data_IF_185356364801
#
_entry.id   IF_185356364801
#
_cell.length_a   1.000
_cell.length_b   1.000
_cell.length_c   1.000
_cell.angle_alpha   90.00
_cell.angle_beta   90.00
_cell.angle_gamma   90.00
#
_symmetry.space_group_name_H-M   'P 1'
#
loop_
_entity.id
_entity.type
_entity.pdbx_description
1 polymer ?
#
# COMPACT_ATOMS: atom_id res chain seq x y z
N UNK A 1 23.25 12.38 3.64
CA UNK A 1 22.78 12.51 2.45
C UNK A 1 21.67 11.38 2.17
N UNK A 2 20.67 12.22 1.51
CA UNK A 2 19.23 10.94 1.52
C UNK A 2 19.48 9.95 0.39
N UNK A 3 19.78 8.78 0.35
CA UNK A 3 20.07 7.64 -0.19
C UNK A 3 19.25 7.94 -2.21
N UNK A 4 19.89 7.36 -2.71
CA UNK A 4 19.63 7.44 -4.00
C UNK A 4 18.86 5.65 -4.74
N UNK A 5 18.01 5.23 -5.27
CA UNK A 5 18.12 4.47 -6.32
C UNK A 5 19.01 3.80 -6.99
N UNK A 6 18.88 2.84 -7.67
CA UNK A 6 19.32 2.89 -9.00
C UNK A 6 18.91 3.36 -10.09
N UNK A 7 17.55 3.79 -9.96
CA UNK A 7 16.72 4.43 -10.91
C UNK A 7 17.07 6.30 -11.13
N UNK A 8 17.58 7.06 -10.20
CA UNK A 8 18.06 8.18 -9.72
C UNK A 8 18.26 8.56 -10.93
N UNK A 9 19.42 8.68 -11.70
CA UNK A 9 19.84 9.46 -12.85
C UNK A 9 18.68 9.36 -14.07
N UNK A 10 17.97 8.34 -14.07
CA UNK A 10 17.08 7.97 -15.15
C UNK A 10 15.43 9.11 -14.46
N UNK A 11 15.05 9.33 -13.21
CA UNK A 11 14.68 10.25 -12.98
C UNK A 11 14.51 11.69 -13.27
N UNK A 12 16.49 12.15 -13.24
CA UNK A 12 16.98 13.52 -13.83
C UNK A 12 16.67 13.66 -15.11
N UNK A 13 17.19 12.25 -15.84
CA UNK A 13 17.03 12.99 -17.38
C UNK A 13 15.50 12.36 -17.51
N UNK A 14 14.19 11.86 -17.28
CA UNK A 14 13.30 12.19 -17.58
C UNK A 14 12.89 13.93 -17.23
N UNK A 15 13.39 14.70 -16.39
CA UNK A 15 12.95 15.84 -15.97
C UNK A 15 12.21 16.01 -14.77
N UNK A 16 12.77 15.18 -13.86
CA UNK A 16 11.53 15.05 -12.72
C UNK A 16 12.18 15.81 -11.65
N UNK A 17 10.96 16.86 -10.89
CA UNK A 17 11.24 17.39 -9.63
C UNK A 17 11.09 16.26 -8.56
N UNK A 18 12.77 16.07 -7.89
CA UNK A 18 13.25 15.46 -6.87
C UNK A 18 13.10 16.10 -5.84
N UNK A 19 12.28 14.92 -4.53
CA UNK A 19 12.52 15.81 -3.05
C UNK A 19 12.79 13.92 -2.45
N UNK A 20 13.29 14.62 -1.11
CA UNK A 20 13.57 13.71 -0.20
C UNK A 20 12.08 13.26 0.80
N UNK A 21 11.87 12.14 0.85
CA UNK A 21 11.05 11.10 1.20
C UNK A 21 11.50 9.89 2.25
N UNK A 22 11.45 10.10 3.22
CA UNK A 22 12.11 9.46 4.38
C UNK A 22 13.33 9.48 4.30
N UNK A 23 14.65 9.71 3.74
CA UNK A 23 15.92 9.53 3.53
C UNK A 23 16.03 9.18 2.07
N UNK A 24 14.98 8.80 1.24
CA UNK A 24 15.61 8.76 -0.49
C UNK A 24 15.40 10.00 -1.23
N UNK A 25 15.62 9.73 -1.71
CA UNK A 25 15.73 11.11 -3.47
C UNK A 25 14.82 10.36 -4.69
N UNK A 26 13.37 10.88 -4.11
CA UNK A 26 12.35 9.86 -5.19
C UNK A 26 11.71 11.25 -5.78
N UNK A 27 10.98 10.84 -7.00
CA UNK A 27 10.50 11.95 -8.22
C UNK A 27 9.18 12.24 -7.45
N UNK A 28 9.30 13.55 -7.24
CA UNK A 28 7.79 14.08 -6.39
C UNK A 28 6.85 13.99 -7.84
N UNK A 29 7.42 14.95 -9.10
CA UNK A 29 6.56 14.36 -10.53
C UNK A 29 7.41 14.63 -11.09
N UNK A 30 7.37 14.76 -12.74
CA UNK A 30 7.90 14.74 -14.19
C UNK A 30 7.06 15.81 -14.83
N UNK A 31 6.78 16.86 -14.40
CA UNK A 31 6.14 18.15 -14.85
C UNK A 31 4.78 18.62 -14.41
N UNK A 32 3.78 16.90 -14.36
CA UNK A 32 2.42 17.10 -14.00
C UNK A 32 2.01 16.16 -13.34
N UNK A 33 1.74 16.32 -12.03
CA UNK A 33 1.35 15.04 -11.54
C UNK A 33 -0.40 14.78 -11.83
N UNK A 34 -1.12 15.53 -12.29
CA UNK A 34 -2.26 15.47 -12.89
C UNK A 34 -2.37 14.77 -13.88
N UNK A 35 -1.63 14.91 -14.69
CA UNK A 35 -1.35 13.91 -16.32
C UNK A 35 -1.13 13.01 -16.10
N UNK A 36 0.11 12.57 -15.27
CA UNK A 36 0.29 11.30 -14.51
C UNK A 36 -0.47 10.42 -13.77
N UNK A 37 -1.41 10.88 -13.47
CA UNK A 37 -2.47 10.05 -12.32
C UNK A 37 -3.69 10.03 -13.90
N UNK A 38 -3.45 10.25 -14.47
CA UNK A 38 -4.88 10.73 -15.68
C UNK A 38 -4.29 9.24 -16.80
N UNK A 39 -2.71 9.17 -16.79
CA UNK A 39 -2.35 8.16 -17.81
C UNK A 39 -2.27 6.97 -17.32
N UNK A 40 -2.05 6.40 -15.53
CA UNK A 40 -2.74 5.68 -14.89
C UNK A 40 -4.04 5.18 -15.41
N UNK A 41 -4.92 6.02 -15.06
CA UNK A 41 -6.34 5.92 -14.86
C UNK A 41 -6.47 5.22 -16.23
N UNK A 42 -6.20 5.68 -17.19
CA UNK A 42 -6.60 5.73 -18.65
C UNK A 42 -5.56 4.99 -19.89
N UNK A 43 -4.12 4.92 -19.72
CA UNK A 43 -3.27 3.82 -20.16
C UNK A 43 -2.28 3.47 -19.55
N UNK A 44 -1.25 3.64 -19.07
CA UNK A 44 -0.46 3.31 -18.57
C UNK A 44 0.71 4.04 -18.04
N UNK A 45 1.08 4.08 -16.47
CA UNK A 45 2.36 4.85 -15.29
C UNK A 45 2.90 3.73 -14.94
N UNK A 46 4.45 4.26 -14.53
CA UNK A 46 5.58 3.90 -14.05
C UNK A 46 6.07 4.41 -12.64
N UNK A 47 6.36 3.86 -11.82
CA UNK A 47 7.07 4.36 -10.93
C UNK A 47 8.20 3.70 -10.14
N UNK A 48 9.14 4.16 -9.75
CA UNK A 48 10.34 3.85 -9.06
C UNK A 48 9.50 3.12 -7.73
N UNK A 49 9.81 2.34 -7.11
CA UNK A 49 9.24 1.84 -5.71
C UNK A 49 10.25 1.08 -5.64
N UNK A 50 12.11 0.96 -5.40
CA UNK A 50 12.65 0.36 -5.33
C UNK A 50 13.52 0.95 -4.10
N UNK A 51 12.73 2.13 -3.40
CA UNK A 51 12.98 2.16 -1.78
C UNK A 51 12.64 1.51 -0.96
N UNK A 52 11.29 0.62 -1.46
CA UNK A 52 10.72 -0.38 -0.43
C UNK A 52 11.44 -1.61 0.09
N UNK A 53 11.81 -1.92 0.80
CA UNK A 53 12.31 -2.93 1.84
C UNK A 53 11.53 -4.46 1.30
N UNK A 54 12.48 -5.27 0.36
CA UNK A 54 12.32 -6.91 0.21
C UNK A 54 12.89 -7.65 0.64
N UNK A 55 12.82 -8.54 1.63
CA UNK A 55 12.99 -9.10 2.67
C UNK A 55 12.97 -10.90 2.12
N UNK A 56 13.94 -11.70 2.06
CA UNK A 56 13.66 -13.50 1.96
C UNK A 56 13.86 -13.99 3.16
N UNK A 57 12.77 -14.90 3.28
CA UNK A 57 12.91 -16.19 4.48
C UNK A 57 13.24 -17.47 3.97
N UNK A 58 14.25 -18.00 4.59
CA UNK A 58 14.66 -19.42 4.17
C UNK A 58 14.21 -20.06 5.52
N UNK A 59 13.95 -21.44 5.45
CA UNK A 59 13.86 -22.23 6.94
C UNK A 59 12.59 -23.46 6.41
N UNK A 60 12.89 -24.22 7.30
CA UNK A 60 11.39 -25.22 7.89
C UNK A 60 10.51 -25.04 9.10
N UNK A 61 10.58 -24.00 9.16
CA UNK A 61 9.80 -23.43 10.46
C UNK A 61 9.43 -21.73 9.98
N UNK A 62 9.50 -21.33 8.91
CA UNK A 62 9.06 -19.85 8.14
C UNK A 62 7.88 -19.90 8.65
N UNK A 63 6.47 -20.35 8.14
CA UNK A 63 5.24 -20.49 8.47
C UNK A 63 4.26 -20.57 9.65
N UNK A 64 5.24 -21.47 10.89
CA UNK A 64 5.04 -21.79 11.96
C UNK A 64 5.68 -19.73 12.41
N UNK A 65 6.30 -19.39 12.16
CA UNK A 65 6.90 -17.53 12.60
C UNK A 65 6.09 -16.92 12.01
N UNK A 66 5.68 -16.96 10.56
CA UNK A 66 4.81 -15.55 10.01
C UNK A 66 3.54 -16.25 10.54
N UNK A 67 2.86 -17.28 10.91
CA UNK A 67 1.72 -17.44 11.49
C UNK A 67 2.13 -16.44 13.27
N UNK A 68 2.75 -16.64 13.84
CA UNK A 68 3.14 -16.14 14.88
C UNK A 68 3.42 -14.24 14.92
N UNK A 69 3.84 -14.17 13.74
CA UNK A 69 4.44 -12.21 13.77
C UNK A 69 3.06 -11.46 13.22
N UNK A 70 2.49 -12.30 11.92
CA UNK A 70 1.54 -11.38 11.17
C UNK A 70 0.02 -11.84 11.68
N UNK A 71 -0.91 -10.56 11.95
CA UNK A 71 -2.26 -10.42 11.88
C UNK A 71 -3.32 -11.40 10.86
N UNK A 72 -2.85 -11.16 9.73
CA UNK A 72 -3.44 -12.40 8.77
C UNK A 72 -2.65 -13.50 8.78
N UNK A 73 -3.37 -14.68 8.66
CA UNK A 73 -2.77 -16.21 8.82
C UNK A 73 -2.32 -16.35 7.66
N UNK A 74 -0.88 -16.88 7.58
CA UNK A 74 -0.05 -17.27 6.08
C UNK A 74 -0.56 -18.84 5.92
N UNK A 75 -1.35 -19.23 6.93
CA UNK A 75 -1.98 -21.00 6.70
C UNK A 75 -2.75 -20.70 5.62
N UNK A 76 -3.33 -19.81 5.05
CA UNK A 76 -4.07 -18.91 3.83
C UNK A 76 -3.20 -20.05 2.52
N UNK A 77 -1.85 -19.69 2.35
CA UNK A 77 -1.34 -19.72 1.05
C UNK A 77 -0.65 -21.18 1.24
N UNK A 78 -1.46 -21.69 -0.10
CA UNK A 78 -1.45 -22.69 0.07
C UNK A 78 -1.12 -23.02 -1.89
N UNK A 79 -0.70 -22.22 -2.30
CA UNK A 79 -0.54 -22.13 -4.13
C UNK A 79 0.25 -21.01 -4.10
N UNK A 80 1.43 -21.55 -5.23
CA UNK A 80 2.87 -21.10 -4.99
C UNK A 80 2.89 -19.95 -5.83
N UNK A 81 3.27 -18.33 -5.11
CA UNK A 81 2.89 -16.69 -5.74
C UNK A 81 1.84 -16.48 -4.97
N UNK A 82 0.84 -16.98 -4.13
CA UNK A 82 -0.29 -16.03 -3.32
C UNK A 82 0.19 -15.54 -2.91
N UNK A 83 -0.51 -14.20 -2.77
CA UNK A 83 0.27 -12.96 -1.68
C UNK A 83 -1.22 -12.82 -0.42
N UNK A 84 -0.65 -12.23 0.01
CA UNK A 84 -1.73 -12.01 1.37
C UNK A 84 -1.32 -10.13 1.87
N UNK A 85 -2.09 -9.05 1.97
CA UNK A 85 -1.81 -7.61 2.99
C UNK A 85 -2.26 -8.18 4.35
N UNK A 86 -1.34 -7.97 5.28
CA UNK A 86 -1.15 -8.03 6.62
C UNK A 86 -0.96 -6.98 7.61
N UNK A 87 -1.29 -6.60 8.75
CA UNK A 87 -0.93 -5.73 9.23
C UNK A 87 0.56 -6.61 10.53
N UNK A 88 1.42 -6.20 11.00
CA UNK A 88 2.61 -6.65 11.61
C UNK A 88 2.58 -5.47 13.03
N UNK A 89 1.70 -6.58 13.87
CA UNK A 89 1.71 -5.05 15.34
C UNK A 89 2.84 -5.63 16.48
N UNK A 90 2.72 -4.60 17.33
CA UNK A 90 2.65 -4.62 18.59
C UNK A 90 1.91 -5.26 19.32
N UNK A 91 2.64 -5.85 20.66
CA UNK A 91 1.40 -6.72 21.64
C UNK A 91 0.48 -6.03 22.45
N UNK A 92 0.38 -4.64 21.92
CA UNK A 92 -0.85 -3.65 22.56
C UNK A 92 -1.84 -3.47 21.26
N UNK A 93 -1.08 -4.61 20.14
CA UNK A 93 -2.21 -4.50 18.75
C UNK A 93 -2.08 -2.93 18.36
N UNK A 94 -1.10 -2.16 18.47
CA UNK A 94 -0.76 -0.78 17.39
C UNK A 94 0.20 -1.46 16.22
N UNK A 95 0.04 -0.59 14.83
CA UNK A 95 0.81 -0.89 13.81
C UNK A 95 2.10 -0.75 13.99
N UNK A 96 2.90 -1.60 13.63
CA UNK A 96 4.27 -1.28 13.36
C UNK A 96 4.49 -1.04 11.70
N UNK A 97 4.24 -1.98 10.98
CA UNK A 97 3.91 -1.97 9.31
C UNK A 97 2.55 -2.53 8.75
N UNK A 98 2.31 -2.05 8.00
CA UNK A 98 1.35 -3.03 7.06
C UNK A 98 2.38 -3.32 5.36
N UNK A 99 1.93 -4.33 5.14
CA UNK A 99 2.96 -5.27 4.29
C UNK A 99 2.18 -5.98 3.43
N UNK A 100 3.06 -6.92 2.34
CA UNK A 100 2.67 -7.94 1.64
C UNK A 100 3.85 -9.17 1.69
N UNK A 101 3.00 -10.24 1.99
CA UNK A 101 3.88 -11.37 1.76
C UNK A 101 3.51 -12.90 0.75
N UNK A 102 4.37 -13.15 0.58
CA UNK A 102 4.54 -13.69 -1.21
C UNK A 102 4.65 -15.46 -0.77
N UNK A 103 4.24 -16.34 -1.12
CA UNK A 103 4.18 -17.90 -0.49
C UNK A 103 4.90 -18.19 -1.56
N UNK A 104 6.36 -18.44 -2.15
CA UNK A 104 7.10 -19.01 -2.76
C UNK A 104 7.39 -20.79 -2.83
N UNK A 105 7.18 -21.02 -1.38
CA UNK A 105 7.32 -22.92 -1.23
C UNK A 105 7.21 -22.84 0.38
N UNK A 106 7.05 -23.91 0.87
CA UNK A 106 7.09 -24.35 2.30
C UNK A 106 7.98 -23.87 2.94
N UNK A 107 9.51 -23.31 2.54
CA UNK A 107 10.79 -23.34 2.92
C UNK A 107 11.33 -21.54 2.25
N UNK A 108 10.62 -21.07 1.88
CA UNK A 108 10.77 -19.75 1.18
C UNK A 108 9.47 -18.81 0.90
N UNK A 109 9.24 -17.36 1.66
CA UNK A 109 8.68 -16.64 1.59
C UNK A 109 9.13 -15.03 1.38
N UNK A 110 8.37 -14.26 1.17
CA UNK A 110 8.87 -13.08 0.59
C UNK A 110 8.46 -11.92 1.38
N UNK A 111 8.70 -10.78 1.85
CA UNK A 111 7.88 -9.85 2.66
C UNK A 111 8.10 -8.56 1.69
N UNK A 112 7.52 -7.63 1.50
CA UNK A 112 7.73 -6.25 0.71
C UNK A 112 7.10 -5.75 1.96
N UNK A 113 7.83 -3.97 2.45
CA UNK A 113 7.45 -3.86 3.85
C UNK A 113 7.76 -2.09 3.44
N UNK A 114 7.23 -1.02 4.30
CA UNK A 114 7.30 0.03 3.52
C UNK A 114 9.46 1.00 3.98
N UNK A 115 9.50 1.98 3.13
CA UNK A 115 10.63 2.20 3.17
C UNK A 115 10.49 3.15 4.50
N UNK A 116 9.87 3.68 4.79
CA UNK A 116 9.87 4.89 6.33
C UNK A 116 9.86 3.81 7.45
N UNK A 117 9.62 2.58 7.57
CA UNK A 117 9.53 1.55 8.73
C UNK A 117 10.85 0.86 8.08
N UNK A 118 11.31 0.97 7.76
CA UNK A 118 12.21 -0.27 7.42
C UNK A 118 13.79 -0.77 8.78
N UNK A 119 14.25 0.24 9.49
CA UNK A 119 14.97 -0.08 10.48
C UNK A 119 14.06 -0.94 11.80
N UNK A 120 12.82 -0.07 11.90
CA UNK A 120 12.35 -0.59 12.95
C UNK A 120 11.59 -1.98 12.89
N UNK A 121 11.14 -2.18 11.64
CA UNK A 121 10.39 -3.69 10.92
C UNK A 121 11.97 -4.74 10.80
N UNK A 122 12.65 -4.52 10.34
CA UNK A 122 13.75 -5.55 10.51
C UNK A 122 14.21 -5.42 11.97
N UNK A 123 14.86 -4.70 12.85
CA UNK A 123 14.47 -4.85 14.36
C UNK A 123 13.86 -5.91 14.91
N UNK A 124 12.35 -6.02 14.56
CA UNK A 124 11.25 -6.25 15.16
C UNK A 124 11.32 -7.80 14.56
N UNK A 125 11.38 -7.66 13.06
CA UNK A 125 11.39 -9.22 12.76
C UNK A 125 12.60 -9.97 13.28
N UNK A 126 13.62 -9.41 13.52
CA UNK A 126 14.89 -10.32 13.94
C UNK A 126 14.98 -10.84 15.25
N UNK A 127 14.57 -9.87 15.94
CA UNK A 127 13.81 -10.53 17.45
C UNK A 127 12.69 -11.50 17.76
N UNK A 128 11.91 -11.23 16.72
CA UNK A 128 10.76 -12.23 16.70
C UNK A 128 11.27 -13.80 16.36
N UNK A 129 12.11 -13.34 14.90
CA UNK A 129 12.11 -14.91 14.33
C UNK A 129 13.69 -15.50 15.33
N UNK A 130 14.28 -14.81 16.00
CA UNK A 130 15.41 -15.91 16.84
C UNK A 130 14.86 -17.37 17.39
N UNK A 131 14.02 -17.62 18.07
CA UNK A 131 13.94 -18.89 18.47
C UNK A 131 13.93 -20.17 16.64
N UNK A 132 12.92 -19.53 16.04
CA UNK A 132 12.38 -20.25 14.62
C UNK A 132 13.98 -20.69 14.15
N UNK A 133 15.53 -20.09 13.72
CA UNK A 133 16.61 -20.52 13.07
C UNK A 133 16.32 -19.95 11.75
N UNK A 134 15.80 -19.22 11.21
CA UNK A 134 15.57 -18.77 9.83
C UNK A 134 16.73 -17.96 9.58
N UNK A 135 16.93 -18.15 7.80
CA UNK A 135 17.75 -17.09 7.24
C UNK A 135 16.92 -15.94 6.82
N UNK A 136 17.37 -14.89 6.90
CA UNK A 136 16.48 -13.87 6.77
C UNK A 136 17.52 -12.90 5.43
N UNK A 137 17.31 -12.16 4.83
CA UNK A 137 17.99 -11.43 3.70
C UNK A 137 16.78 -10.87 2.71
N UNK A 138 17.72 -9.48 3.42
CA UNK A 138 17.21 -8.13 2.86
C UNK A 138 17.58 -8.18 1.53
N UNK A 139 16.83 -7.77 0.87
CA UNK A 139 17.55 -8.03 -1.28
C UNK A 139 17.41 -6.38 -1.24
N UNK A 140 19.33 -6.10 -1.16
CA UNK A 140 18.97 -4.63 -1.80
C UNK A 140 19.81 -4.48 -2.95
N UNK A 141 19.58 -5.80 -3.47
CA UNK A 141 20.65 -6.27 -4.99
C UNK A 141 19.03 -6.16 -5.87
N UNK A 142 18.07 -5.91 -5.00
CA UNK A 142 16.74 -5.57 -6.33
C UNK A 142 16.25 -4.74 -6.18
N UNK A 143 16.00 -4.21 -7.25
CA UNK A 143 15.06 -2.71 -7.89
C UNK A 143 13.98 -3.44 -7.64
N UNK A 144 12.98 -2.30 -7.54
CA UNK A 144 11.30 -2.33 -7.71
C UNK A 144 10.42 -1.12 -8.63
N UNK A 145 10.02 -2.09 -9.54
CA UNK A 145 9.29 -1.18 -10.36
C UNK A 145 8.05 -1.38 -11.09
N UNK A 146 6.91 -0.32 -10.25
CA UNK A 146 5.52 -0.70 -10.50
C UNK A 146 5.02 0.14 -11.90
N UNK A 147 4.07 -1.05 -12.53
CA UNK A 147 3.42 -0.52 -13.84
C UNK A 147 2.08 -0.67 -13.72
N UNK A 148 1.59 0.28 -13.78
CA UNK A 148 0.04 0.21 -13.84
C UNK A 148 -1.07 1.05 -14.45
N UNK A 149 -2.03 0.30 -14.89
CA UNK A 149 -3.46 1.01 -15.97
C UNK A 149 -3.64 -0.13 -16.43
N UNK A 150 -4.52 0.04 -17.28
CA UNK A 150 -5.22 -0.64 -18.07
C UNK A 150 -4.54 -1.25 -19.52
N UNK A 151 -3.60 -0.55 -19.59
CA UNK A 151 -2.63 -1.28 -20.71
C UNK A 151 -0.85 -1.40 -20.23
N UNK A 152 -1.30 -1.57 -18.87
CA UNK A 152 0.32 -2.10 -18.44
C UNK A 152 0.85 -3.23 -18.41
N UNK A 153 -0.50 -4.00 -18.02
CA UNK A 153 0.49 -5.56 -18.63
C UNK A 153 0.98 -5.77 -19.99
N UNK A 154 -0.27 -5.21 -20.93
CA UNK A 154 0.42 -5.32 -22.47
C UNK A 154 1.60 -4.58 -22.87
N UNK A 155 1.91 -3.41 -22.53
CA UNK A 155 3.16 -2.96 -22.66
C UNK A 155 4.14 -3.63 -21.80
N UNK A 156 3.95 -3.30 -20.69
CA UNK A 156 5.31 -4.16 -19.51
C UNK A 156 5.22 -5.70 -20.58
N UNK A 157 4.47 -6.42 -20.76
CA UNK A 157 4.95 -7.94 -21.57
C UNK A 157 5.59 -7.70 -22.88
N UNK A 158 5.63 -6.49 -23.26
CA UNK A 158 6.48 -6.05 -24.60
C UNK A 158 7.88 -6.37 -24.69
N UNK A 159 8.10 -6.40 -23.35
CA UNK A 159 10.10 -6.26 -22.79
C UNK A 159 10.43 -7.30 -22.22
N UNK A 160 8.91 -8.48 -21.89
CA UNK A 160 9.40 -9.76 -21.36
C UNK A 160 9.48 -10.96 -22.37
N UNK A 161 10.99 -11.68 -21.87
CA UNK A 161 10.54 -12.70 -22.67
C UNK A 161 10.27 -14.19 -23.05
N UNK A 162 10.05 -14.50 -23.77
CA UNK A 162 8.87 -15.71 -23.94
C UNK A 162 8.65 -16.55 -22.77
N UNK A 163 9.51 -16.85 -21.93
CA UNK A 163 8.89 -17.44 -20.84
C UNK A 163 8.73 -16.81 -20.03
N UNK A 164 8.86 -15.35 -19.76
CA UNK A 164 8.61 -14.44 -18.78
C UNK A 164 6.78 -14.08 -19.03
N UNK A 165 6.34 -13.92 -20.40
CA UNK A 165 5.19 -13.85 -20.90
C UNK A 165 3.95 -15.52 -20.77
N UNK A 166 5.01 -16.09 -20.46
CA UNK A 166 4.01 -18.21 -20.69
C UNK A 166 4.07 -17.34 -18.56
N UNK A 167 5.07 -17.54 -17.94
CA UNK A 167 5.03 -17.28 -16.59
C UNK A 167 3.74 -16.55 -16.26
N UNK A 168 3.51 -15.36 -16.67
CA UNK A 168 2.65 -14.56 -15.81
C UNK A 168 1.11 -15.03 -16.98
N UNK A 169 1.06 -16.16 -17.76
CA UNK A 169 -0.05 -16.01 -18.61
C UNK A 169 -1.44 -16.42 -17.08
N UNK A 170 -2.59 -16.04 -17.59
CA UNK A 170 -3.71 -16.19 -16.72
C UNK A 170 -3.34 -16.01 -15.15
N UNK A 171 -2.54 -15.38 -14.65
CA UNK A 171 -2.07 -15.09 -12.99
C UNK A 171 -2.89 -14.15 -12.87
N UNK A 172 -3.38 -14.64 -12.04
CA UNK A 172 -4.92 -14.33 -11.13
C UNK A 172 -3.65 -12.70 -10.52
N UNK A 173 -4.80 -11.56 -10.03
CA UNK A 173 -4.38 -10.55 -8.99
C UNK A 173 -4.15 -11.62 -7.88
N UNK A 174 -3.02 -10.49 -6.91
CA UNK A 174 -1.92 -10.76 -5.66
C UNK A 174 -1.49 -12.15 -5.88
N UNK A 175 -1.02 -12.53 -7.10
CA UNK A 175 0.08 -13.33 -7.04
C UNK A 175 1.56 -12.44 -7.43
N UNK A 176 2.24 -13.43 -7.94
CA UNK A 176 3.97 -12.81 -8.72
C UNK A 176 4.35 -14.60 -8.37
N UNK A 177 5.06 -14.30 -9.39
CA UNK A 177 6.30 -15.49 -10.32
C UNK A 177 7.36 -15.02 -10.57
N UNK A 178 8.54 -15.64 -9.64
CA UNK A 178 9.69 -15.94 -10.09
C UNK A 178 9.91 -16.32 -11.37
N UNK A 179 10.51 -15.59 -12.53
CA UNK A 179 10.56 -16.13 -13.87
C UNK A 179 12.11 -15.45 -14.58
N UNK A 180 12.78 -16.24 -14.83
CA UNK A 180 14.58 -15.33 -14.89
C UNK A 180 14.50 -14.73 -13.46
N UNK A 181 15.51 -13.78 -14.16
CA UNK A 181 16.05 -12.67 -12.95
C UNK A 181 15.04 -11.98 -12.32
N UNK A 182 13.71 -11.59 -12.47
CA UNK A 182 12.48 -11.18 -12.37
C UNK A 182 11.47 -11.86 -11.64
N UNK A 183 10.86 -11.08 -10.54
CA UNK A 183 9.71 -11.59 -9.50
C UNK A 183 8.87 -10.68 -10.14
N UNK A 184 7.77 -11.18 -11.03
CA UNK A 184 6.84 -10.31 -11.31
C UNK A 184 5.35 -10.79 -10.58
N UNK A 185 4.73 -9.53 -10.22
CA UNK A 185 3.57 -9.38 -9.44
C UNK A 185 2.31 -8.93 -9.75
N UNK A 186 1.38 -9.50 -9.60
CA UNK A 186 0.17 -8.83 -10.05
C UNK A 186 -0.55 -7.92 -8.82
N UNK A 187 0.30 -7.02 -8.47
CA UNK A 187 0.12 -6.23 -7.21
C UNK A 187 -0.06 -4.71 -7.34
N UNK A 188 -0.34 -3.72 -6.81
CA UNK A 188 0.20 -2.51 -6.72
C UNK A 188 -0.87 -1.78 -5.84
N UNK A 189 -0.61 -0.07 -5.82
CA UNK A 189 -1.35 1.27 -4.99
C UNK A 189 -2.14 1.73 -6.24
N UNK A 190 -2.96 1.58 -6.69
CA UNK A 190 -3.34 2.26 -7.93
C UNK A 190 -4.91 2.13 -7.41
N UNK A 191 -5.38 0.92 -7.38
CA UNK A 191 -6.60 0.27 -7.51
C UNK A 191 -7.26 0.28 -9.39
N UNK A 192 -5.70 0.10 -10.36
CA UNK A 192 -5.43 -0.50 -11.62
C UNK A 192 -4.80 -1.57 -11.19
N UNK A 193 -5.28 -2.61 -12.73
CA UNK A 193 -4.61 -3.48 -12.98
C UNK A 193 -3.34 -3.28 -13.26
N UNK A 194 -1.91 -4.61 -12.99
CA UNK A 194 -0.63 -3.84 -13.39
C UNK A 194 0.38 -5.07 -12.67
N UNK A 195 1.62 -4.59 -12.99
CA UNK A 195 2.58 -5.31 -11.76
C UNK A 195 3.83 -4.61 -11.26
N UNK A 196 3.97 -5.42 -10.16
CA UNK A 196 5.26 -4.53 -9.86
C UNK A 196 6.14 -6.07 -9.77
N UNK A 197 7.26 -5.11 -10.36
CA UNK A 197 8.68 -6.15 -10.67
C UNK A 197 9.70 -5.48 -10.35
N UNK A 198 10.39 -6.85 -9.18
CA UNK A 198 11.43 -6.68 -9.01
C UNK A 198 12.32 -7.58 -9.51
N UNK A 199 13.60 -6.53 -9.91
CA UNK A 199 14.68 -7.17 -10.75
C UNK A 199 16.08 -6.50 -10.43
N UNK A 200 17.17 -7.51 -10.85
CA UNK A 200 18.54 -7.02 -10.58
C UNK A 200 19.06 -5.60 -10.78
N UNK A 201 19.31 -4.77 -9.46
CA UNK A 201 19.48 -3.13 -9.56
C UNK A 201 20.37 -3.04 -11.19
N UNK A 202 21.03 -3.53 -11.74
CA UNK A 202 21.91 -3.65 -13.07
C UNK A 202 20.97 -3.38 -14.29
N UNK A 203 19.68 -4.32 -13.91
CA UNK A 203 18.77 -4.34 -15.35
C UNK A 203 17.48 -3.08 -14.75
N UNK A 204 17.67 -3.00 -14.05
CA UNK A 204 16.28 -1.58 -13.76
C UNK A 204 16.43 -0.42 -14.36
N UNK A 205 17.76 0.04 -15.01
CA UNK A 205 17.81 1.55 -15.88
C UNK A 205 17.37 1.20 -17.23
N UNK A 206 17.40 -0.05 -18.08
CA UNK A 206 17.17 -0.47 -18.95
C UNK A 206 15.68 -0.91 -19.35
N UNK A 207 15.10 -1.39 -18.20
CA UNK A 207 13.75 -1.61 -18.11
C UNK A 207 13.16 -0.47 -18.28
N UNK A 208 13.58 0.19 -17.20
CA UNK A 208 12.52 1.49 -17.37
C UNK A 208 12.71 2.53 -18.42
N UNK A 209 14.08 2.53 -19.27
CA UNK A 209 14.07 3.13 -20.95
C UNK A 209 13.19 2.01 -21.49
N UNK A 210 13.02 0.87 -21.77
CA UNK A 210 12.31 0.06 -22.32
C UNK A 210 10.35 0.24 -22.37
N UNK A 211 10.34 0.40 -21.28
CA UNK A 211 8.96 1.08 -20.95
C UNK A 211 8.53 2.53 -21.58
N UNK A 212 9.80 3.58 -21.21
CA UNK A 212 9.78 4.69 -21.60
C UNK A 212 9.08 4.24 -23.45
N UNK A 213 10.16 3.99 -23.98
CA UNK A 213 9.68 3.55 -25.55
C UNK A 213 8.24 2.61 -25.70
N UNK A 214 7.89 2.21 -24.95
CA UNK A 214 6.84 1.28 -24.85
C UNK A 214 5.44 2.47 -24.78
N UNK A 215 5.55 3.40 -24.33
CA UNK A 215 4.85 4.23 -24.31
C UNK A 215 4.24 4.20 -22.16
N UNK A 216 4.83 4.02 -21.56
CA UNK A 216 4.51 3.69 -20.12
C UNK A 216 5.13 5.53 -19.65
N UNK A 217 3.82 5.81 -18.89
CA UNK A 217 4.15 7.53 -18.61
C UNK A 217 5.13 7.13 -17.23
N UNK A 218 6.36 7.73 -17.09
CA UNK A 218 6.78 8.17 -15.71
C UNK A 218 5.74 8.65 -15.06
N UNK A 219 5.99 8.16 -13.32
CA UNK A 219 4.86 8.31 -12.37
C UNK A 219 5.91 8.96 -10.96
N UNK A 220 5.49 9.99 -10.21
CA UNK A 220 6.20 10.51 -9.10
C UNK A 220 5.18 10.34 -7.95
N UNK A 221 5.80 10.81 -6.88
CA UNK A 221 4.87 10.34 -5.57
C UNK A 221 3.71 11.66 -5.45
N UNK A 222 3.62 12.20 -6.24
CA UNK A 222 2.15 13.08 -6.04
C UNK A 222 1.08 12.73 -6.70
N UNK A 223 1.18 11.37 -7.99
CA UNK A 223 0.22 10.99 -8.38
C UNK A 223 -0.09 9.71 -8.08
N UNK A 224 1.00 9.07 -7.09
CA UNK A 224 1.24 7.42 -6.17
C UNK A 224 0.02 8.30 -4.98
N UNK A 225 0.60 9.35 -4.51
CA UNK A 225 -0.68 9.21 -3.52
C UNK A 225 -1.99 9.64 -3.39
N UNK A 226 -2.34 10.51 -5.08
CA UNK A 226 -3.96 10.65 -5.38
C UNK A 226 -4.64 9.91 -5.63
N UNK A 227 -3.77 8.44 -6.59
CA UNK A 227 -4.07 7.04 -7.25
C UNK A 227 -5.02 5.76 -6.03
N UNK A 228 -3.38 6.36 -4.91
CA UNK A 228 -3.68 5.52 -3.54
C UNK A 228 -5.34 5.35 -2.79
N UNK A 229 -5.11 7.26 -2.63
CA UNK A 229 -6.47 7.32 -1.90
C UNK A 229 -7.54 7.41 -2.58
N UNK A 230 -7.64 7.53 -4.24
CA UNK A 230 -9.11 7.35 -5.00
C UNK A 230 -9.28 5.73 -4.59
N UNK A 231 -8.73 4.90 -4.45
CA UNK A 231 -8.34 3.29 -4.48
C UNK A 231 -8.83 2.84 -2.80
N UNK A 232 -8.78 4.09 -1.72
CA UNK A 232 -9.28 3.93 -0.61
C UNK A 232 -7.97 3.16 0.08
N UNK A 233 -6.83 2.69 -0.22
CA UNK A 233 -5.42 2.45 0.14
C UNK A 233 -4.83 3.33 1.63
N UNK A 234 -4.53 2.46 2.31
CA UNK A 234 -3.69 3.27 3.74
C UNK A 234 -2.58 3.55 2.99
N UNK A 235 -1.78 4.27 3.75
CA UNK A 235 -0.63 5.04 4.15
C UNK A 235 -0.32 4.90 5.15
N UNK A 236 0.86 4.43 5.72
CA UNK A 236 1.77 4.32 6.85
C UNK A 236 2.00 5.72 7.81
N UNK A 237 1.88 6.04 8.51
CA UNK A 237 1.96 6.88 9.17
C UNK A 237 0.92 8.14 9.28
N UNK A 238 0.01 8.32 8.37
CA UNK A 238 -1.50 9.19 7.75
C UNK A 238 -2.81 8.16 8.80
N UNK A 239 -2.85 6.86 8.04
CA UNK A 239 -4.04 6.45 8.29
C UNK A 239 -3.67 5.44 9.80
N UNK A 240 -2.67 5.21 9.86
CA UNK A 240 -2.33 4.12 11.08
C UNK A 240 -0.49 4.31 11.73
N UNK A 241 -0.30 4.03 12.43
CA UNK A 241 0.60 4.15 13.45
C UNK A 241 1.15 3.24 14.74
N UNK A 242 2.25 3.26 14.98
CA UNK A 242 1.65 2.01 16.93
C UNK A 242 1.02 2.78 17.28
N UNK A 243 0.54 3.50 17.61
CA UNK A 243 -0.73 4.00 18.07
C UNK A 243 -2.14 3.66 17.83
N UNK A 244 -2.36 3.34 16.93
CA UNK A 244 -3.40 2.68 16.20
C UNK A 244 -3.90 1.41 15.59
N UNK A 245 -4.78 0.80 16.27
CA UNK A 245 -5.01 -0.30 16.10
C UNK A 245 -5.56 -0.70 14.56
N UNK A 246 -5.71 -1.59 14.07
CA UNK A 246 -5.51 -2.33 12.57
C UNK A 246 -7.37 -2.33 12.59
N UNK A 247 -8.07 -2.39 13.37
CA UNK A 247 -9.72 -2.08 14.00
C UNK A 247 -10.34 -0.54 13.38
N UNK A 248 -9.41 0.33 13.86
CA UNK A 248 -9.77 1.71 13.46
C UNK A 248 -8.98 1.98 12.51
N UNK A 249 -8.07 0.97 11.53
CA UNK A 249 -7.64 1.88 9.92
C UNK A 249 -8.41 0.92 9.22
N UNK A 250 -9.78 0.32 8.66
CA UNK A 250 -10.31 -0.36 7.75
C UNK A 250 -9.25 -1.73 7.56
N UNK A 251 -8.75 -1.99 8.44
CA UNK A 251 -7.78 -3.57 8.57
C UNK A 251 -7.84 -4.75 9.14
N UNK A 252 -9.26 -4.58 9.16
CA UNK A 252 -10.14 -5.79 10.21
C UNK A 252 -10.06 -6.66 9.51
N UNK A 253 -10.58 -6.38 8.04
CA UNK A 253 -10.45 -7.72 7.10
C UNK A 253 -9.01 -8.42 6.95
N UNK A 254 -8.20 -7.99 7.66
CA UNK A 254 -6.59 -8.70 7.71
C UNK A 254 -6.60 -9.50 8.61
N UNK A 255 -7.35 -9.26 10.06
CA UNK A 255 -7.06 -10.42 11.06
C UNK A 255 -7.85 -11.98 11.07
N UNK A 256 -7.11 -12.50 10.98
CA UNK A 256 -7.46 -13.88 11.10
C UNK A 256 -7.97 -14.54 12.49
N UNK A 257 -8.85 -14.40 12.81
CA UNK A 257 -9.11 -15.01 13.99
C UNK A 257 -9.53 -16.40 13.87
N UNK A 258 -9.82 -16.74 13.26
CA UNK A 258 -9.84 -18.57 12.93
C UNK A 258 -8.18 -19.03 12.74
N UNK A 259 -7.85 -20.13 12.98
CA UNK A 259 -8.43 -21.09 14.20
C UNK A 259 -8.17 -20.40 15.31
N UNK A 260 -9.22 -20.53 16.34
CA UNK A 260 -9.20 -19.47 17.35
C UNK A 260 -8.33 -19.68 18.45
N UNK A 261 -7.46 -20.65 18.19
CA UNK A 261 -6.61 -21.28 19.02
C UNK A 261 -4.69 -20.43 18.55
N UNK A 262 -4.83 -20.35 17.51
CA UNK A 262 -4.09 -19.37 16.60
C UNK A 262 -3.29 -17.87 18.00
N UNK A 263 -2.25 -18.48 18.44
CA UNK A 263 -1.52 -17.24 18.88
C UNK A 263 -1.11 -16.01 18.45
N UNK A 264 -1.22 -15.10 18.06
CA UNK A 264 -0.36 -13.91 17.44
C UNK A 264 0.00 -12.70 18.07
N UNK A 265 0.63 -12.30 17.69
CA UNK A 265 1.44 -11.06 18.42
C UNK A 265 0.45 -9.94 18.01
N UNK A 266 -0.02 -9.22 19.46
CA UNK A 266 -1.08 -8.67 19.63
C UNK A 266 -2.88 -9.14 19.49
N UNK A 267 -3.03 -10.32 19.46
CA UNK A 267 -4.33 -10.96 19.56
C UNK A 267 -5.07 -10.54 20.75
N UNK A 268 -4.57 -11.30 21.99
CA UNK A 268 -5.05 -9.97 23.16
C UNK A 268 -5.97 -9.02 23.41
N UNK A 269 -4.80 -8.03 22.79
CA UNK A 269 -5.10 -6.85 22.95
C UNK A 269 -6.62 -6.28 21.41
N UNK A 270 -6.45 -7.22 20.49
CA UNK A 270 -6.99 -6.90 19.52
C UNK A 270 -8.70 -7.91 19.90
N UNK A 271 -8.72 -8.90 20.73
CA UNK A 271 -10.25 -9.39 21.35
C UNK A 271 -10.91 -8.45 22.38
N UNK A 272 -9.80 -8.14 23.40
CA UNK A 272 -10.55 -7.02 23.92
C UNK A 272 -10.40 -5.55 23.42
N UNK A 273 -10.27 -5.25 22.22
CA UNK A 273 -10.61 -4.20 21.30
C UNK A 273 -12.02 -4.13 20.58
N UNK A 274 -12.02 -5.18 20.44
CA UNK A 274 -13.21 -5.45 19.52
C UNK A 274 -14.55 -5.92 20.50
N UNK A 275 -14.58 -6.25 21.75
CA UNK A 275 -15.36 -6.30 22.46
C UNK A 275 -15.69 -4.93 22.84
N UNK A 276 -14.75 -3.91 23.16
CA UNK A 276 -15.23 -2.62 23.43
C UNK A 276 -15.67 -1.65 22.59
N UNK A 277 -15.27 -1.91 21.59
CA UNK A 277 -15.55 -1.16 20.43
C UNK A 277 -14.02 -0.26 19.99
N UNK A 278 -13.78 0.14 19.11
CA UNK A 278 -13.13 1.11 18.51
C UNK A 278 -13.06 2.16 17.83
N UNK A 279 -12.24 3.11 17.44
CA UNK A 279 -12.50 4.38 16.13
C UNK A 279 -12.54 3.45 14.65
N UNK A 280 -13.23 3.91 13.88
CA UNK A 280 -13.07 3.57 12.56
C UNK A 280 -12.92 4.49 11.34
N UNK A 281 -12.32 3.79 10.42
CA UNK A 281 -11.39 4.68 9.31
C UNK A 281 -13.18 4.64 8.23
N UNK A 282 -13.15 6.20 7.86
CA UNK A 282 -14.55 6.24 7.11
C UNK A 282 -14.03 6.76 5.69
N UNK A 283 -14.54 6.89 4.00
CA UNK A 283 -14.09 7.66 3.20
C UNK A 283 -15.26 9.07 3.31
N UNK A 284 -15.00 10.05 2.93
CA UNK A 284 -15.73 11.47 2.80
C UNK A 284 -15.56 11.95 1.58
N UNK A 285 -16.09 12.25 0.89
CA UNK A 285 -16.65 13.27 -0.09
C UNK A 285 -17.45 14.46 0.34
N UNK A 286 -16.54 15.81 -0.33
CA UNK A 286 -17.28 17.01 -0.57
C UNK A 286 -17.43 17.38 -2.39
N UNK A 287 -18.45 17.73 -2.52
CA UNK A 287 -19.08 18.44 -3.91
C UNK A 287 -18.72 19.36 -3.84
N UNK A 288 -18.82 20.12 -3.16
CA UNK A 288 -18.70 21.86 -2.52
C UNK A 288 -16.92 22.01 -2.98
N UNK A 289 -16.97 23.23 -3.75
CA UNK A 289 -15.90 23.98 -3.51
C UNK A 289 -14.80 23.90 -2.55
N UNK A 290 -13.37 23.15 -2.79
CA UNK A 290 -12.62 23.28 -1.62
C UNK A 290 -11.36 21.85 -1.79
N UNK A 291 -10.91 21.87 -1.01
CA UNK A 291 -10.09 20.51 -0.95
C UNK A 291 -9.83 19.89 0.50
N UNK A 292 -10.20 19.09 0.81
CA UNK A 292 -10.06 18.31 2.02
C UNK A 292 -8.51 17.89 2.56
N UNK A 293 -8.12 17.50 3.41
CA UNK A 293 -6.95 17.59 3.82
C UNK A 293 -6.66 17.11 5.42
N UNK A 294 -5.71 16.67 5.39
CA UNK A 294 -5.37 15.88 7.04
C UNK A 294 -5.10 16.70 7.73
N UNK A 295 -5.87 16.53 9.30
CA UNK A 295 -5.13 17.12 10.76
C UNK A 295 -6.66 17.86 10.35
N UNK A 296 -7.40 18.12 9.24
CA UNK A 296 -8.88 18.26 9.69
C UNK A 296 -9.95 18.10 10.52
N UNK A 297 -10.67 18.44 11.32
CA UNK A 297 -11.54 17.97 12.31
C UNK A 297 -12.90 17.60 11.06
N UNK A 298 -13.60 16.72 11.86
CA UNK A 298 -14.64 16.18 11.13
C UNK A 298 -15.76 15.87 12.29
N UNK A 299 -16.93 16.32 12.28
CA UNK A 299 -18.10 16.28 13.20
C UNK A 299 -19.12 16.11 12.44
N UNK A 300 -19.29 15.10 13.63
CA UNK A 300 -21.03 14.47 13.68
C UNK A 300 -21.92 14.63 14.59
N UNK A 301 -23.25 14.17 14.67
CA UNK A 301 -23.98 14.00 15.81
C UNK A 301 -24.39 12.72 15.57
N UNK A 302 -24.19 11.46 16.40
CA UNK A 302 -24.33 10.12 16.10
C UNK A 302 -25.77 10.00 16.88
N UNK A 303 -26.05 8.82 16.68
CA UNK A 303 -27.87 8.62 16.70
C UNK A 303 -28.26 8.86 18.24
N UNK A 304 -27.65 8.94 19.27
CA UNK A 304 -28.11 9.17 20.85
C UNK A 304 -28.54 10.59 20.93
N UNK A 305 -27.68 11.93 19.93
CA UNK A 305 -27.56 13.10 19.91
C UNK A 305 -26.35 13.76 20.87
N UNK A 306 -25.39 13.15 20.95
CA UNK A 306 -23.83 13.54 21.34
C UNK A 306 -23.29 13.65 20.15
N UNK A 307 -22.50 15.04 20.20
CA UNK A 307 -21.53 15.71 19.79
C UNK A 307 -19.98 14.85 19.11
N UNK A 308 -19.96 14.52 18.47
CA UNK A 308 -18.76 13.38 18.19
C UNK A 308 -17.76 14.16 16.98
N UNK A 309 -16.26 14.22 17.48
CA UNK A 309 -15.38 14.63 16.60
C UNK A 309 -13.76 13.89 16.43
N UNK A 310 -13.94 13.35 15.36
CA UNK A 310 -12.85 12.71 14.60
C UNK A 310 -11.69 13.80 13.52
N UNK A 311 -10.91 13.11 12.54
CA UNK A 311 -10.04 13.54 11.96
C UNK A 311 -9.54 12.98 10.54
N UNK A 312 -9.56 13.99 9.82
CA UNK A 312 -8.82 13.18 8.44
C UNK A 312 -7.63 13.50 8.75
N UNK A 313 -7.01 11.55 8.37
CA UNK A 313 -6.28 11.29 8.42
C UNK A 313 -5.17 11.41 6.77
N UNK A 314 -6.08 11.28 5.63
CA UNK A 314 -5.87 11.62 3.90
C UNK A 314 -6.58 12.36 3.13
N UNK A 315 -6.18 13.74 2.44
CA UNK A 315 -7.62 14.56 1.77
C UNK A 315 -6.59 14.72 0.74
N UNK A 316 -7.51 14.96 -0.40
CA UNK A 316 -6.30 15.24 -1.96
C UNK A 316 -8.19 15.67 -2.66
N UNK A 317 -7.94 16.24 -3.42
CA UNK A 317 -8.65 16.88 -4.77
C UNK A 317 -8.67 15.48 -6.03
N UNK A 318 -9.58 14.87 -5.89
CA UNK A 318 -9.71 13.83 -6.72
C UNK A 318 -9.44 13.81 -7.86
N UNK A 319 -8.78 13.91 -9.26
CA UNK A 319 -8.37 14.15 -10.44
C UNK A 319 -9.67 13.75 -11.55
N UNK A 320 -9.36 12.25 -11.09
CA UNK A 320 -10.66 11.19 -11.39
C UNK A 320 -12.14 12.07 -11.27
N UNK A 321 -12.14 12.20 -10.03
CA UNK A 321 -14.18 12.47 -9.63
C UNK A 321 -13.95 13.36 -9.81
N UNK A 322 -13.17 14.46 -9.65
CA UNK A 322 -13.13 16.60 -10.18
C UNK A 322 -14.05 17.37 -8.77
N UNK A 323 -14.22 16.35 -8.08
CA UNK A 323 -14.18 16.88 -6.52
C UNK A 323 -13.42 16.17 -5.57
N UNK A 324 -13.30 17.00 -4.35
CA UNK A 324 -12.53 16.32 -2.95
C UNK A 324 -12.80 15.10 -2.14
N UNK A 325 -12.07 14.29 -1.88
CA UNK A 325 -12.00 13.00 -1.14
C UNK A 325 -10.94 13.18 -0.22
N UNK A 326 -11.59 12.37 1.12
CA UNK A 326 -10.90 12.10 2.34
C UNK A 326 -10.70 10.78 3.12
N UNK A 327 -9.78 10.24 3.37
CA UNK A 327 -9.95 8.96 4.42
C UNK A 327 -9.84 9.66 6.12
N UNK A 328 -10.90 9.19 6.64
CA UNK A 328 -11.17 10.14 8.10
C UNK A 328 -11.20 8.75 9.07
N UNK A 329 -10.17 8.80 10.54
CA UNK A 329 -10.25 8.33 11.78
C UNK A 329 -11.38 8.83 12.79
N UNK A 330 -12.71 8.54 12.83
CA UNK A 330 -13.81 8.74 13.12
C UNK A 330 -13.85 7.99 14.65
N UNK A 331 -15.03 8.47 15.46
CA UNK A 331 -15.45 7.50 16.51
C UNK A 331 -16.63 7.01 16.00
N UNK A 332 -16.87 5.41 16.73
CA UNK A 332 -18.15 5.05 15.79
C UNK A 332 -19.38 5.78 16.49
N UNK A 333 -20.45 5.16 15.62
CA UNK A 333 -21.78 5.98 15.56
C UNK A 333 -22.12 7.41 14.23
N UNK A 334 -20.81 7.17 13.52
CA UNK A 334 -21.00 7.98 12.19
C UNK A 334 -22.31 7.47 11.60
N UNK A 335 -23.08 8.57 11.10
CA UNK A 335 -24.17 8.20 9.80
C UNK A 335 -23.50 8.75 8.62
N UNK A 336 -24.85 8.64 7.37
CA UNK A 336 -24.27 9.06 6.12
C UNK A 336 -23.58 10.73 5.94
N UNK A 337 -24.10 11.33 6.82
CA UNK A 337 -23.32 12.47 6.29
C UNK A 337 -22.88 13.20 7.69
N UNK A 338 -21.37 14.40 7.80
CA UNK A 338 -20.58 14.81 8.84
C UNK A 338 -20.60 16.73 8.08
N UNK A 339 -20.31 17.19 8.81
CA UNK A 339 -19.41 18.33 8.99
C UNK A 339 -17.89 18.50 8.76
N UNK A 340 -16.83 19.00 8.05
CA UNK A 340 -15.39 18.90 7.87
C UNK A 340 -15.22 20.73 8.60
N UNK A 341 -14.41 20.99 9.45
CA UNK A 341 -14.05 22.40 9.83
C UNK A 341 -13.20 23.19 9.03
N UNK A 342 -13.31 23.68 7.88
CA UNK A 342 -11.80 24.36 6.58
C UNK A 342 -12.09 25.65 7.23
N UNK A 343 -10.95 26.10 7.78
CA UNK A 343 -10.96 27.28 8.59
C UNK A 343 -11.92 27.92 9.12
N UNK A 344 -12.47 28.70 8.83
CA UNK A 344 -14.17 29.25 9.51
C UNK A 344 -15.34 28.54 8.96
N UNK A 345 -15.29 27.95 7.79
CA UNK A 345 -16.60 26.97 7.52
C UNK A 345 -16.60 25.63 7.72
N UNK A 346 -18.24 25.17 7.88
CA UNK A 346 -18.18 23.91 8.59
C UNK A 346 -18.83 23.41 6.96
N UNK A 347 -18.10 22.58 6.37
CA UNK A 347 -18.36 21.97 4.97
C UNK A 347 -18.50 20.82 5.43
N UNK A 348 -20.39 20.59 4.38
CA UNK A 348 -20.96 19.56 4.80
C UNK A 348 -20.28 18.51 3.43
N UNK A 349 -19.74 17.02 4.02
CA UNK A 349 -19.41 15.84 3.40
C UNK A 349 -20.61 14.66 3.34
N UNK A 350 -20.74 13.76 2.88
CA UNK A 350 -20.91 12.55 2.13
C UNK A 350 -20.17 11.53 3.29
N UNK A 351 -20.40 10.57 4.19
CA UNK A 351 -19.63 9.89 4.72
C UNK A 351 -20.17 8.30 3.53
N UNK A 352 -19.16 7.87 3.64
CA UNK A 352 -18.97 6.43 2.51
C UNK A 352 -17.71 5.48 3.13
N UNK A 353 -17.85 4.15 3.04
CA UNK A 353 -16.24 3.44 3.15
C UNK A 353 -15.49 3.73 2.42
N UNK A 354 -14.40 3.24 2.65
CA UNK A 354 -12.93 3.80 1.79
C UNK A 354 -12.84 3.11 0.67
N UNK A 355 -12.85 4.07 -0.28
CA UNK A 355 -12.56 3.44 -1.70
C UNK A 355 -12.98 4.44 -2.64
N UNK A 356 -12.79 5.11 -3.86
CA UNK A 356 -13.55 6.01 -4.49
C UNK A 356 -13.93 5.72 -5.67
N UNK A 357 -12.74 5.05 -6.53
CA UNK A 357 -12.27 4.88 -7.91
C UNK A 357 -11.95 3.59 -7.99
N UNK A 358 -12.30 2.81 -8.76
CA UNK A 358 -12.00 1.00 -8.99
C UNK A 358 -11.81 1.47 -10.64
N UNK A 359 -10.98 0.47 -11.22
CA UNK A 359 -10.73 0.62 -12.72
C UNK A 359 -10.84 1.31 -13.35
N UNK A 360 -10.07 2.95 -13.17
CA UNK A 360 -11.06 3.88 -13.69
C UNK A 360 -12.19 4.15 -13.77
N UNK A 361 -13.11 3.89 -12.55
CA UNK A 361 -14.70 4.01 -12.25
C UNK A 361 -14.70 4.56 -11.08
N UNK A 362 -15.55 5.39 -10.34
CA UNK A 362 -16.68 5.88 -9.25
C UNK A 362 -17.02 5.19 -8.98
N UNK A 363 -16.75 4.94 -7.64
CA UNK A 363 -17.67 3.69 -6.91
C UNK A 363 -18.59 3.89 -5.63
N UNK A 364 -18.37 5.46 -5.64
CA UNK A 364 -19.21 6.44 -4.41
C UNK A 364 -19.90 6.87 -5.11
#
# INVERSE_FOLDING_TARGET
MAQQTPLYEQHTLCGARMVDFHGWMMPLHYGSQIDEHHAVRGDAGMFDVSHMTIVDFHGSRIREFLRYLLANDVAKLTTPGKALYTGMLTASAGVIDDLRVYFLSEDYFRLVVNSATREKDLAWISEQAEPYGLEITVRDDLSLIAVQGPQAKAKAATLFTDAQRQAVEGMKPFFGVQAGDMFIATTGYTGEAGYEIAMPNEQAADFWRGLLDAGVKPCGLGARDTLRLEAGMNLYGQEMDEGVSPLAANMGWTIAWEPADRNFIGREALEMQREKGTEQLVGLVMTEKGVLRGGLPVRFTDSDGNQKEGIITSGTFSPTLGYSIALARVPAGIGDTAVVQIRNREMPVKVTKPGFVRNGKAIV
#
